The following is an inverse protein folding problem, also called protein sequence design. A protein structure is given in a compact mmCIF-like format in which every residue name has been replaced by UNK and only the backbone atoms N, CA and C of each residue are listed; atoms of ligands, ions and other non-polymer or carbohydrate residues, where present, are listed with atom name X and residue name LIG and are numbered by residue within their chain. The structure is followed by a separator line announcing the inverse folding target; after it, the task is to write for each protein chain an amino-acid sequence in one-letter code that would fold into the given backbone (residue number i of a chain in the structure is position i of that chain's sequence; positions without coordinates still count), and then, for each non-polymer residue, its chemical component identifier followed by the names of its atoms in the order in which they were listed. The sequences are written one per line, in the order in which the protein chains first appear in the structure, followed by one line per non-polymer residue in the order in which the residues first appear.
data_IF_810716078521
#
_entry.id   IF_810716078521
#
_cell.length_a   1.000
_cell.length_b   1.000
_cell.length_c   1.000
_cell.angle_alpha   90.00
_cell.angle_beta   90.00
_cell.angle_gamma   90.00
#
_symmetry.space_group_name_H-M   'P 1'
#
loop_
_entity.id
_entity.type
_entity.pdbx_description
1 polymer ?
#
# COMPACT_ATOMS: atom_id res chain seq x y z
N UNK A 1 -3.26 15.23 -37.72
CA UNK A 1 -4.24 14.02 -37.87
C UNK A 1 -4.87 13.75 -37.21
N UNK A 2 -6.48 14.10 -36.96
CA UNK A 2 -7.93 14.39 -36.26
C UNK A 2 -8.29 12.91 -36.56
N UNK A 3 -8.40 11.81 -35.57
CA UNK A 3 -9.38 11.16 -35.52
C UNK A 3 -10.70 11.75 -34.78
N UNK A 4 -11.83 11.52 -35.42
CA UNK A 4 -13.21 11.67 -34.81
C UNK A 4 -13.82 10.72 -33.87
N UNK A 5 -14.39 10.88 -32.99
CA UNK A 5 -15.13 9.85 -32.42
C UNK A 5 -16.58 10.12 -32.74
N UNK A 6 -17.52 8.67 -32.92
CA UNK A 6 -18.70 8.77 -33.73
C UNK A 6 -19.03 7.81 -32.26
N UNK A 7 -19.98 8.46 -31.64
CA UNK A 7 -21.59 7.77 -31.22
C UNK A 7 -22.06 6.44 -31.86
N UNK A 8 -22.05 5.62 -30.81
CA UNK A 8 -23.41 4.47 -31.29
C UNK A 8 -24.16 4.44 -29.28
N UNK A 9 -24.98 5.24 -29.47
CA UNK A 9 -26.35 5.27 -28.10
C UNK A 9 -26.67 3.38 -28.45
N UNK A 10 -26.84 2.93 -27.10
CA UNK A 10 -27.91 1.90 -27.65
C UNK A 10 -28.40 2.14 -26.08
N UNK A 11 -30.24 2.49 -25.85
CA UNK A 11 -30.78 2.81 -24.86
C UNK A 11 -31.05 1.29 -24.56
N UNK A 12 -31.85 1.13 -22.93
CA UNK A 12 -32.80 0.43 -22.27
C UNK A 12 -32.97 -1.08 -22.62
N UNK A 13 -33.17 -2.20 -22.12
CA UNK A 13 -33.62 -2.36 -20.80
C UNK A 13 -33.47 -3.93 -19.88
N UNK A 14 -33.62 -3.75 -18.73
CA UNK A 14 -34.53 -5.08 -18.33
C UNK A 14 -33.82 -4.61 -16.27
N UNK A 15 -34.71 -3.92 -15.61
CA UNK A 15 -35.24 -4.60 -13.97
C UNK A 15 -35.46 -5.99 -13.98
N UNK A 16 -34.47 -6.38 -12.67
CA UNK A 16 -34.94 -7.70 -11.93
C UNK A 16 -34.60 -7.86 -10.99
N UNK A 17 -35.34 -7.63 -10.03
CA UNK A 17 -35.52 -7.32 -8.67
C UNK A 17 -35.77 -8.60 -7.84
N UNK A 18 -34.44 -9.17 -7.13
CA UNK A 18 -34.50 -10.12 -6.26
C UNK A 18 -34.98 -9.94 -4.78
N UNK A 19 -36.13 -9.22 -4.78
CA UNK A 19 -36.47 -9.32 -2.68
C UNK A 19 -36.63 -10.69 -2.46
N UNK A 20 -35.63 -11.07 -1.97
CA UNK A 20 -35.71 -12.37 -0.74
C UNK A 20 -35.46 -11.95 0.95
N UNK A 21 -36.77 -12.12 1.63
CA UNK A 21 -36.24 -11.92 2.76
C UNK A 21 -36.27 -13.72 3.66
N UNK A 22 -35.75 -13.89 4.54
CA UNK A 22 -36.07 -14.15 5.66
C UNK A 22 -35.04 -15.29 6.71
N UNK A 23 -34.34 -15.19 7.43
CA UNK A 23 -34.08 -16.09 9.01
C UNK A 23 -33.77 -17.59 8.72
N UNK A 24 -32.72 -17.83 9.97
CA UNK A 24 -32.14 -16.78 11.36
C UNK A 24 -31.20 -18.19 11.34
N UNK A 25 -30.05 -17.70 12.48
CA UNK A 25 -28.93 -17.80 13.15
C UNK A 25 -28.88 -19.24 13.48
N UNK A 26 -28.07 -20.09 14.35
CA UNK A 26 -27.25 -19.49 15.14
C UNK A 26 -25.57 -20.40 14.96
N UNK A 27 -24.01 -19.66 15.46
CA UNK A 27 -23.41 -20.87 15.69
C UNK A 27 -21.96 -20.01 16.21
N UNK A 28 -21.43 -19.06 17.07
CA UNK A 28 -20.05 -18.97 17.35
C UNK A 28 -19.19 -20.02 17.85
N UNK A 29 -18.00 -19.99 17.96
CA UNK A 29 -17.59 -19.76 19.05
C UNK A 29 -16.03 -18.16 19.39
N UNK A 30 -16.09 -18.11 20.27
CA UNK A 30 -16.03 -17.27 21.32
C UNK A 30 -14.19 -17.17 21.28
N UNK A 31 -13.11 -16.01 21.33
CA UNK A 31 -11.74 -15.98 21.32
C UNK A 31 -11.57 -14.72 21.12
N UNK A 32 -11.51 -14.20 22.38
CA UNK A 32 -10.93 -13.14 23.02
C UNK A 32 -9.22 -13.21 23.13
N UNK A 33 -8.98 -11.81 22.68
CA UNK A 33 -7.96 -11.35 23.28
C UNK A 33 -7.52 -9.84 22.75
N UNK A 34 -8.07 -9.11 23.47
CA UNK A 34 -6.91 -7.55 24.08
C UNK A 34 -6.96 -6.10 22.78
N UNK A 35 -8.11 -5.49 23.28
CA UNK A 35 -8.45 -4.36 23.09
C UNK A 35 -7.19 -3.17 23.48
N UNK A 36 -6.60 -1.73 22.92
CA UNK A 36 -6.55 -0.80 23.83
C UNK A 36 -6.91 0.09 22.98
N UNK A 37 -8.61 0.62 23.56
CA UNK A 37 -8.80 1.82 23.15
C UNK A 37 -8.42 2.78 23.05
N UNK A 38 -8.68 3.69 22.44
CA UNK A 38 -9.80 5.15 22.27
C UNK A 38 -10.60 5.67 21.51
N UNK A 39 -11.79 6.35 21.39
CA UNK A 39 -12.68 6.98 21.40
C UNK A 39 -12.76 7.54 19.92
N UNK A 40 -14.10 6.91 19.38
CA UNK A 40 -15.24 7.63 18.83
C UNK A 40 -15.16 9.32 18.00
N UNK A 41 -15.50 9.25 16.91
CA UNK A 41 -16.30 9.71 15.82
C UNK A 41 -16.49 9.13 14.64
N UNK A 42 -17.83 8.97 14.65
CA UNK A 42 -18.39 8.18 13.48
C UNK A 42 -18.99 9.38 12.58
N UNK A 43 -18.09 8.97 11.17
CA UNK A 43 -18.65 9.90 10.41
C UNK A 43 -18.46 8.51 8.58
N UNK A 44 -18.93 7.89 8.22
CA UNK A 44 -19.31 7.16 7.13
C UNK A 44 -18.64 7.61 5.95
N UNK A 45 -16.90 7.59 5.33
CA UNK A 45 -17.46 7.15 4.00
C UNK A 45 -15.74 7.71 3.82
N UNK A 46 -15.17 6.24 2.81
CA UNK A 46 -14.33 6.44 1.79
C UNK A 46 -12.94 7.14 1.73
N UNK A 47 -12.22 6.28 2.89
CA UNK A 47 -10.76 5.64 2.66
C UNK A 47 -10.01 4.98 3.55
N UNK A 48 -10.66 3.60 3.92
CA UNK A 48 -10.16 2.95 4.97
C UNK A 48 -8.43 3.30 5.54
N UNK A 49 -8.00 3.62 4.92
CA UNK A 49 -6.62 4.61 5.19
C UNK A 49 -7.03 6.06 6.04
N UNK A 50 -7.18 5.83 7.31
CA UNK A 50 -7.22 6.72 7.99
C UNK A 50 -5.75 7.37 8.15
N UNK A 51 -6.35 9.16 7.97
CA UNK A 51 -5.06 9.93 7.79
C UNK A 51 -4.02 9.47 8.43
N UNK A 52 -2.84 9.63 7.52
CA UNK A 52 -1.22 9.21 7.98
C UNK A 52 -0.77 10.01 9.04
N UNK A 53 -0.41 9.66 10.30
CA UNK A 53 -0.23 10.21 11.10
C UNK A 53 1.39 10.51 10.54
N UNK A 54 2.02 11.70 11.16
CA UNK A 54 3.11 12.19 10.87
C UNK A 54 4.23 11.04 11.69
N UNK A 55 3.60 10.85 12.49
CA UNK A 55 5.07 9.56 13.77
C UNK A 55 5.03 8.58 13.00
N UNK A 56 3.89 7.86 12.44
CA UNK A 56 4.25 6.72 11.75
C UNK A 56 5.14 6.42 10.28
N UNK A 57 4.82 7.80 10.02
CA UNK A 57 5.51 8.10 8.43
C UNK A 57 6.97 8.29 9.13
N UNK A 58 7.47 9.54 10.13
CA UNK A 58 8.85 9.47 10.24
C UNK A 58 9.52 8.14 10.47
N UNK A 59 8.82 6.89 11.71
CA UNK A 59 8.73 5.35 11.99
C UNK A 59 9.29 4.66 11.14
N UNK A 60 8.56 4.92 9.77
CA UNK A 60 8.43 4.36 8.20
C UNK A 60 9.68 4.33 7.69
N UNK A 61 9.89 5.81 7.76
CA UNK A 61 11.10 6.72 7.23
C UNK A 61 12.26 5.84 7.82
N UNK A 62 12.58 5.96 9.09
CA UNK A 62 13.38 5.39 10.00
C UNK A 62 13.84 4.14 9.47
N UNK A 63 12.55 3.16 9.63
CA UNK A 63 13.23 1.84 9.16
C UNK A 63 13.27 1.60 7.78
N UNK A 64 13.13 1.98 6.98
CA UNK A 64 13.34 2.63 5.29
C UNK A 64 15.43 2.95 5.28
N UNK A 65 15.33 3.68 6.61
CA UNK A 65 16.78 4.31 6.18
C UNK A 65 17.70 3.17 6.48
N UNK A 66 17.31 2.52 7.67
CA UNK A 66 18.05 1.86 8.69
C UNK A 66 18.30 0.26 7.75
N UNK A 67 16.99 -0.24 6.83
CA UNK A 67 17.08 -1.74 6.43
C UNK A 67 16.74 -1.45 4.76
N UNK A 68 16.46 -0.27 4.08
CA UNK A 68 16.61 -0.50 2.61
C UNK A 68 17.08 0.33 2.21
N UNK A 69 17.15 1.32 2.37
CA UNK A 69 18.07 2.63 1.46
C UNK A 69 19.56 2.11 1.40
N UNK A 70 20.27 1.38 1.42
CA UNK A 70 21.70 0.64 1.61
C UNK A 70 21.29 -0.18 -0.20
N UNK A 71 20.44 -0.63 -0.36
CA UNK A 71 20.10 -1.13 -1.85
C UNK A 71 18.99 -0.30 -2.50
N UNK A 72 17.71 0.36 -2.00
CA UNK A 72 16.61 1.10 -2.89
C UNK A 72 16.84 2.19 -2.80
N UNK A 73 17.62 2.96 -2.19
CA UNK A 73 18.06 4.72 -2.29
C UNK A 73 18.16 4.98 -3.33
N UNK A 74 17.57 6.11 -4.29
CA UNK A 74 17.81 6.19 -5.73
C UNK A 74 19.34 6.73 -6.08
N UNK A 75 19.69 6.58 -7.35
CA UNK A 75 21.04 7.22 -7.95
C UNK A 75 21.80 5.22 -7.73
N UNK A 76 22.61 5.63 -8.45
CA UNK A 76 24.02 4.35 -8.46
C UNK A 76 24.91 3.79 -7.17
N UNK A 77 25.06 2.78 -7.08
CA UNK A 77 25.44 2.05 -6.03
C UNK A 77 24.69 1.42 -5.15
N UNK A 78 23.21 1.66 -5.75
CA UNK A 78 21.94 0.99 -4.72
C UNK A 78 21.84 -0.22 -5.51
N UNK A 79 21.66 -1.64 -5.09
CA UNK A 79 22.19 -3.07 -6.18
C UNK A 79 20.17 -3.07 -6.32
N UNK A 80 19.34 -3.03 -5.24
CA UNK A 80 17.84 -3.09 -5.55
C UNK A 80 17.01 -2.09 -6.64
N UNK A 81 18.25 -0.55 -6.09
CA UNK A 81 17.48 0.11 -7.30
C UNK A 81 17.75 -0.16 -9.07
N UNK A 82 19.14 -0.39 -9.29
CA UNK A 82 19.80 -1.03 -10.16
C UNK A 82 19.03 -2.31 -10.47
N UNK A 83 18.53 -3.20 -10.10
CA UNK A 83 17.90 -4.64 -10.74
C UNK A 83 16.67 -3.99 -10.79
N UNK A 84 16.03 -3.34 -10.33
CA UNK A 84 14.45 -2.53 -10.79
C UNK A 84 14.59 -1.87 -11.62
N UNK A 85 15.72 -1.50 -11.97
CA UNK A 85 15.56 -0.23 -13.48
C UNK A 85 15.22 -1.24 -14.46
N UNK A 86 16.40 -2.33 -14.48
CA UNK A 86 16.82 -3.86 -15.44
C UNK A 86 15.38 -4.46 -15.54
N UNK A 87 14.44 -4.22 -14.55
CA UNK A 87 13.61 -5.32 -14.60
C UNK A 87 12.32 -4.86 -15.03
N UNK A 88 11.93 -3.28 -14.10
CA UNK A 88 10.62 -2.74 -14.74
C UNK A 88 10.93 -1.50 -15.13
N UNK A 89 12.24 -0.92 -15.77
CA UNK A 89 12.59 0.17 -16.32
C UNK A 89 13.02 1.27 -15.28
N UNK A 90 13.33 2.58 -15.76
CA UNK A 90 14.16 3.24 -14.93
C UNK A 90 13.32 3.87 -14.69
N UNK A 91 12.21 4.28 -14.92
CA UNK A 91 10.96 4.89 -14.45
C UNK A 91 10.08 4.79 -13.17
N UNK A 92 10.37 3.47 -12.76
CA UNK A 92 10.17 2.35 -11.27
C UNK A 92 11.32 1.77 -10.85
N UNK A 93 11.80 2.40 -10.97
CA UNK A 93 13.61 1.84 -10.07
C UNK A 93 13.13 1.95 -9.02
N UNK A 94 13.08 3.10 -8.07
CA UNK A 94 12.76 4.37 -7.21
C UNK A 94 11.91 3.60 -6.36
N UNK A 95 11.80 2.59 -5.29
CA UNK A 95 10.32 2.09 -4.72
C UNK A 95 9.79 3.00 -3.44
N UNK A 96 10.42 3.92 -3.16
CA UNK A 96 9.62 5.28 -2.88
C UNK A 96 8.90 6.46 -4.17
N UNK A 97 9.24 6.37 -4.87
CA UNK A 97 8.60 7.06 -5.97
C UNK A 97 8.11 6.33 -7.29
N UNK A 98 7.14 4.75 -6.71
CA UNK A 98 6.38 4.14 -7.46
C UNK A 98 4.74 4.58 -7.06
N UNK A 99 4.35 4.38 -7.79
CA UNK A 99 2.69 4.26 -7.46
C UNK A 99 2.37 2.88 -7.90
N UNK A 100 2.37 2.33 -8.31
CA UNK A 100 2.13 0.75 -8.84
C UNK A 100 2.94 -0.40 -7.63
N UNK A 101 2.76 0.28 -6.20
CA UNK A 101 2.97 -0.76 -5.20
C UNK A 101 2.16 -0.57 -4.30
N UNK A 102 1.07 -1.98 -4.41
CA UNK A 102 0.09 -2.58 -3.14
C UNK A 102 0.75 -3.06 -1.80
N UNK A 103 -0.06 -2.07 -0.92
CA UNK A 103 0.54 -2.33 0.74
C UNK A 103 0.87 -3.74 0.87
N UNK A 104 -0.14 -4.45 1.01
CA UNK A 104 0.37 -6.26 1.05
C UNK A 104 1.37 -7.47 0.37
N UNK A 105 1.60 -6.32 -1.21
CA UNK A 105 2.71 -6.76 -1.80
C UNK A 105 4.17 -6.55 -0.59
N UNK A 106 4.39 -5.80 -0.64
CA UNK A 106 5.05 -4.32 0.42
C UNK A 106 5.46 -5.61 1.38
N UNK A 107 4.73 -5.72 2.13
CA UNK A 107 4.66 -6.74 3.22
C UNK A 107 4.89 -8.00 2.80
N UNK A 108 4.92 -8.76 1.79
CA UNK A 108 5.29 -9.88 1.35
C UNK A 108 7.06 -10.26 0.69
N UNK A 109 6.87 -9.23 0.20
CA UNK A 109 8.56 -9.36 -0.04
C UNK A 109 9.42 -8.98 1.17
N UNK A 110 8.83 -7.80 1.93
CA UNK A 110 9.97 -7.84 3.23
C UNK A 110 9.85 -9.39 3.70
N UNK A 111 8.63 -9.91 4.03
CA UNK A 111 8.79 -11.05 4.60
C UNK A 111 9.65 -12.20 4.05
N UNK A 112 9.28 -12.14 2.82
CA UNK A 112 9.49 -13.47 2.34
C UNK A 112 10.89 -13.14 1.25
N UNK A 113 11.25 -12.04 1.37
CA UNK A 113 12.39 -11.67 -0.11
C UNK A 113 11.51 -11.89 -1.35
N UNK A 114 12.88 -11.69 -2.60
CA UNK A 114 12.61 -11.16 -3.40
C UNK A 114 13.72 -11.42 -4.55
N UNK A 115 14.00 -12.70 -5.17
CA UNK A 115 15.61 -12.62 -5.56
C UNK A 115 16.81 -12.46 -4.82
N UNK A 116 17.43 -11.68 -4.68
CA UNK A 116 18.79 -10.99 -4.04
C UNK A 116 18.41 -10.09 -2.83
N UNK A 117 16.86 -9.98 -2.79
CA UNK A 117 16.57 -8.95 -1.40
C UNK A 117 16.18 -10.21 -0.50
N UNK A 118 16.92 -10.43 0.60
CA UNK A 118 17.06 -11.01 1.84
C UNK A 118 15.61 -10.81 2.49
N UNK A 119 15.14 -12.05 2.95
CA UNK A 119 13.67 -12.03 4.08
C UNK A 119 14.12 -11.02 5.11
N UNK A 120 13.21 -10.63 5.87
CA UNK A 120 13.33 -10.05 7.09
C UNK A 120 12.59 -10.43 8.16
N UNK A 121 13.04 -10.74 9.35
CA UNK A 121 12.20 -11.51 10.51
C UNK A 121 11.33 -10.20 11.64
N UNK A 122 9.93 -10.98 12.06
CA UNK A 122 9.99 -10.00 12.85
C UNK A 122 10.25 -9.73 13.86
N UNK A 123 11.46 -10.12 14.57
CA UNK A 123 12.49 -9.93 15.51
C UNK A 123 13.37 -8.83 15.02
N UNK A 124 13.53 -8.69 13.74
CA UNK A 124 14.49 -7.36 12.86
C UNK A 124 13.19 -6.03 12.85
N UNK A 125 12.33 -6.58 12.09
CA UNK A 125 11.58 -5.63 11.82
C UNK A 125 9.95 -6.20 12.32
N UNK A 126 9.39 -5.55 13.14
CA UNK A 126 7.96 -6.21 13.88
C UNK A 126 6.93 -5.79 12.72
N UNK A 127 5.33 -6.07 13.09
CA UNK A 127 4.18 -5.94 12.61
C UNK A 127 3.98 -4.49 12.46
N UNK A 128 4.10 -3.57 13.54
CA UNK A 128 4.33 -2.05 13.76
C UNK A 128 4.92 -1.79 12.82
N UNK A 129 6.54 -1.60 12.88
CA UNK A 129 7.45 -1.05 12.44
C UNK A 129 7.14 -1.49 10.50
N UNK A 130 6.71 -2.80 10.58
CA UNK A 130 6.08 -3.46 9.04
C UNK A 130 5.21 -2.37 8.61
N UNK A 131 3.98 -1.90 9.06
CA UNK A 131 3.03 -1.15 9.29
C UNK A 131 3.32 0.17 8.44
N UNK A 132 4.60 0.70 9.34
CA UNK A 132 4.82 1.90 9.09
C UNK A 132 5.43 2.19 7.99
N UNK A 133 6.10 0.95 7.55
CA UNK A 133 7.30 1.13 6.51
C UNK A 133 6.16 0.98 5.13
N UNK A 134 5.50 0.60 4.73
CA UNK A 134 4.90 0.31 4.05
C UNK A 134 3.90 1.44 3.83
N UNK A 135 3.42 1.93 4.58
CA UNK A 135 2.23 3.42 5.25
C UNK A 135 3.77 4.36 4.21
N UNK A 136 4.97 4.46 4.84
CA UNK A 136 5.93 5.28 3.96
C UNK A 136 6.19 5.26 2.59
N UNK A 137 6.38 3.88 2.42
CA UNK A 137 6.69 3.58 0.77
C UNK A 137 5.43 4.35 0.08
N UNK A 138 4.10 3.67 0.18
CA UNK A 138 2.65 4.50 -0.04
C UNK A 138 2.61 5.74 -0.36
N UNK A 139 2.83 6.33 0.89
CA UNK A 139 2.85 7.87 0.88
C UNK A 139 3.73 8.99 0.19
N UNK A 140 5.01 7.95 0.08
CA UNK A 140 6.25 8.99 -0.72
C UNK A 140 6.12 8.81 -2.28
N UNK A 141 5.03 7.69 -2.89
CA UNK A 141 4.54 7.75 -4.05
C UNK A 141 3.66 8.50 -4.32
N UNK A 142 2.89 9.06 -3.72
CA UNK A 142 1.11 9.88 -3.75
C UNK A 142 2.46 11.42 -3.51
N UNK A 143 3.37 11.54 -2.75
CA UNK A 143 3.82 12.87 -2.62
C UNK A 143 4.87 13.03 -4.15
N UNK A 144 5.76 12.07 -4.56
CA UNK A 144 6.24 11.79 -5.65
C UNK A 144 5.85 12.63 -7.10
N UNK A 145 4.36 12.37 -6.95
CA UNK A 145 3.94 13.44 -8.12
C UNK A 145 3.64 14.93 -7.58
N UNK A 146 3.64 15.10 -6.66
CA UNK A 146 3.53 16.85 -5.48
C UNK A 146 4.81 17.22 -4.99
N UNK A 147 6.10 17.64 -5.73
CA UNK A 147 7.18 17.76 -4.70
C UNK A 147 7.60 19.06 -3.63
N UNK A 148 8.19 17.35 -2.38
CA UNK A 148 8.61 18.09 -1.42
C UNK A 148 9.55 19.13 -1.54
N UNK A 149 9.13 20.24 -2.04
CA UNK A 149 10.38 21.23 -2.18
C UNK A 149 10.92 21.37 -0.35
N UNK A 150 12.59 21.29 -0.50
CA UNK A 150 13.13 21.85 0.88
C UNK A 150 13.35 23.02 0.66
#
# INVERSE_FOLDING_TARGET
KHVNYRWAAVMFVLALSFSGCGLDEPGEPDGTAGEPGVSSGVGVGWSSWGSVDLETLKQGEDVYGRYCAGCHAAGDGHPGTMRLAIRSGTGKSIITARDDLAPDYIKMVVRNGLGMMPAFRPTEIGDGELNALTRYIVAANENSGGEIKK
#
